data_IF_299090293094
#
_entry.id   IF_299090293094
#
_cell.length_a   1.000
_cell.length_b   1.000
_cell.length_c   1.000
_cell.angle_alpha   90.00
_cell.angle_beta   90.00
_cell.angle_gamma   90.00
#
_symmetry.space_group_name_H-M   'P 1'
#
loop_
_entity.id
_entity.type
_entity.pdbx_description
1 polymer ?
#
# COMPACT_ATOMS: atom_id res chain seq x y z
N UNK A 1 -14.49 24.27 10.22
CA UNK A 1 -15.27 23.49 10.32
C UNK A 1 -14.17 22.38 10.77
N UNK A 2 -14.79 21.04 11.54
CA UNK A 2 -13.88 20.14 12.28
C UNK A 2 -14.49 19.07 11.32
N UNK A 3 -13.98 18.00 11.28
CA UNK A 3 -13.98 16.80 10.79
C UNK A 3 -14.66 15.91 11.40
N UNK A 4 -15.42 15.25 11.36
CA UNK A 4 -16.08 13.93 12.29
C UNK A 4 -15.40 13.03 12.35
N UNK A 5 -13.99 12.96 13.39
CA UNK A 5 -12.98 11.95 13.47
C UNK A 5 -13.95 10.59 13.83
N UNK A 6 -15.07 10.32 14.55
CA UNK A 6 -15.41 9.07 14.79
C UNK A 6 -16.14 8.40 13.85
N UNK A 7 -16.79 9.67 12.98
CA UNK A 7 -17.30 8.60 11.31
C UNK A 7 -16.49 8.31 10.41
N UNK A 8 -15.15 9.09 10.32
CA UNK A 8 -14.18 8.51 9.86
C UNK A 8 -13.36 7.39 10.43
N UNK A 9 -13.62 7.28 11.83
CA UNK A 9 -12.53 6.51 12.25
C UNK A 9 -13.52 4.81 11.63
N UNK A 10 -14.73 4.87 11.95
CA UNK A 10 -15.72 3.53 11.81
C UNK A 10 -15.71 3.30 10.04
N UNK A 11 -16.05 4.30 9.18
CA UNK A 11 -15.43 4.12 8.29
C UNK A 11 -13.78 3.58 7.84
N UNK A 12 -13.14 3.95 8.09
CA UNK A 12 -11.76 3.34 8.75
C UNK A 12 -11.69 1.87 8.75
N UNK A 13 -12.20 1.07 9.44
CA UNK A 13 -12.57 -0.30 9.61
C UNK A 13 -12.22 -1.03 8.23
N UNK A 14 -13.14 -0.45 7.02
CA UNK A 14 -12.96 -1.00 5.73
C UNK A 14 -11.65 -1.25 5.06
N UNK A 15 -10.73 0.29 5.45
CA UNK A 15 -9.11 0.10 5.43
C UNK A 15 -8.58 -1.41 6.29
N UNK A 16 -8.87 -0.80 7.34
CA UNK A 16 -8.60 -1.71 8.32
C UNK A 16 -7.71 -3.31 7.79
N UNK A 17 -9.52 -3.89 7.93
CA UNK A 17 -9.71 -5.28 7.21
C UNK A 17 -8.56 -5.38 5.83
N UNK A 18 -9.04 -4.27 4.73
CA UNK A 18 -8.39 -4.63 3.55
C UNK A 18 -6.88 -4.75 3.65
N UNK A 19 -5.87 -3.59 4.47
CA UNK A 19 -4.52 -3.97 4.52
C UNK A 19 -3.98 -4.77 5.51
N UNK A 20 -4.83 -5.21 6.40
CA UNK A 20 -5.03 -6.97 7.35
C UNK A 20 -4.63 -7.60 6.62
N UNK A 21 -5.88 -8.23 5.39
CA UNK A 21 -5.80 -9.05 4.47
C UNK A 21 -4.35 -9.47 3.71
N UNK A 22 -4.25 -7.84 2.80
CA UNK A 22 -2.71 -7.95 2.50
C UNK A 22 -1.10 -8.28 2.72
N UNK A 23 -1.45 -7.66 4.28
CA UNK A 23 -0.30 -8.34 4.87
C UNK A 23 -0.63 -9.92 5.22
N UNK A 24 -1.30 -10.23 5.33
CA UNK A 24 -1.40 -11.83 5.34
C UNK A 24 -1.01 -12.66 4.29
N UNK A 25 -1.42 -11.95 2.84
CA UNK A 25 -1.55 -12.35 1.62
C UNK A 25 -0.13 -12.35 1.20
N UNK A 26 0.89 -10.74 1.47
CA UNK A 26 2.17 -10.85 1.20
C UNK A 26 2.76 -11.47 1.99
N UNK A 27 2.86 -12.04 3.08
CA UNK A 27 3.54 -12.78 4.11
C UNK A 27 3.37 -14.40 4.31
N UNK A 28 2.11 -15.17 3.85
CA UNK A 28 2.15 -16.06 4.12
C UNK A 28 2.11 -17.13 2.32
N UNK A 29 1.34 -16.42 1.83
CA UNK A 29 1.35 -17.03 0.50
C UNK A 29 2.43 -17.85 -0.12
N UNK A 30 3.62 -16.21 0.14
CA UNK A 30 4.91 -17.28 -0.97
C UNK A 30 5.61 -18.07 0.05
N UNK A 31 5.24 -18.45 1.09
CA UNK A 31 5.92 -19.52 2.21
C UNK A 31 4.91 -20.76 1.58
N UNK A 32 3.86 -20.22 1.82
CA UNK A 32 2.88 -21.72 1.25
C UNK A 32 3.52 -21.93 -0.10
N UNK A 33 3.82 -21.20 -1.42
CA UNK A 33 4.30 -21.77 -2.00
C UNK A 33 6.03 -22.01 -2.36
N UNK A 34 6.13 -21.71 -1.84
CA UNK A 34 7.80 -22.24 -1.73
C UNK A 34 7.75 -23.55 -0.56
N UNK A 35 7.13 -23.81 0.47
CA UNK A 35 7.67 -24.91 1.59
C UNK A 35 6.51 -26.07 1.30
N UNK A 36 5.53 -25.69 1.20
CA UNK A 36 4.28 -26.25 0.79
C UNK A 36 3.72 -27.22 -0.78
N UNK A 37 4.61 -26.56 -2.10
CA UNK A 37 3.99 -26.99 -3.31
C UNK A 37 5.56 -26.40 -3.78
N UNK A 38 6.67 -26.63 -3.30
CA UNK A 38 7.81 -26.46 -3.83
C UNK A 38 7.82 -25.59 -5.02
N UNK A 39 6.87 -24.30 -5.43
CA UNK A 39 6.91 -23.45 -7.01
C UNK A 39 8.53 -22.72 -6.26
N UNK A 40 8.71 -23.06 -7.63
CA UNK A 40 10.06 -21.81 -7.57
C UNK A 40 9.73 -20.48 -7.74
N UNK A 41 10.85 -19.87 -7.51
CA UNK A 41 10.49 -18.74 -6.77
C UNK A 41 10.29 -17.43 -8.08
N UNK A 42 10.18 -18.02 -9.72
CA UNK A 42 9.82 -16.97 -10.59
C UNK A 42 8.11 -17.51 -11.14
N UNK A 43 7.62 -17.85 -10.51
CA UNK A 43 5.96 -18.89 -10.64
C UNK A 43 5.44 -18.22 -9.53
N UNK A 44 6.51 -18.04 -8.12
CA UNK A 44 5.88 -17.50 -7.05
C UNK A 44 5.39 -15.90 -7.45
N UNK A 45 6.49 -15.35 -7.71
CA UNK A 45 6.60 -13.85 -8.53
C UNK A 45 5.64 -13.82 -9.38
N UNK A 46 5.36 -14.51 -10.24
CA UNK A 46 3.98 -14.66 -11.31
C UNK A 46 2.65 -14.57 -10.42
N UNK A 47 2.23 -15.47 -9.53
CA UNK A 47 1.24 -15.82 -8.75
C UNK A 47 0.92 -14.70 -7.30
N UNK A 48 2.15 -13.63 -7.37
CA UNK A 48 2.15 -12.70 -6.47
C UNK A 48 1.87 -11.48 -7.42
N UNK A 49 2.32 -11.31 -8.49
CA UNK A 49 2.03 -10.69 -9.46
C UNK A 49 0.09 -10.24 -10.27
N UNK A 50 -0.52 -11.64 -10.13
CA UNK A 50 -1.86 -11.99 -10.23
C UNK A 50 -2.65 -10.38 -9.48
N UNK A 51 -2.64 -10.24 -8.24
CA UNK A 51 -3.32 -9.37 -7.85
C UNK A 51 -3.40 -8.03 -8.27
N UNK A 52 -2.31 -7.53 -8.46
CA UNK A 52 -1.81 -6.30 -9.25
C UNK A 52 -2.79 -6.38 -10.50
N UNK A 53 -2.07 -7.32 -11.42
CA UNK A 53 -2.98 -7.55 -12.77
C UNK A 53 -4.77 -7.62 -12.66
N UNK A 54 -5.01 -8.12 -12.04
CA UNK A 54 -6.57 -8.08 -11.10
C UNK A 54 -7.07 -6.67 -10.87
N UNK A 55 -6.70 -6.17 -9.92
CA UNK A 55 -6.64 -4.58 -10.05
C UNK A 55 -6.64 -3.83 -10.56
N UNK A 56 -6.08 -3.81 -11.27
CA UNK A 56 -6.01 -2.95 -12.87
C UNK A 56 -7.16 -2.74 -13.48
N UNK A 57 -7.71 -3.77 -13.73
CA UNK A 57 -9.33 -4.15 -14.48
C UNK A 57 -10.51 -4.02 -13.51
N UNK A 58 -10.58 -4.53 -11.98
CA UNK A 58 -11.05 -4.95 -11.77
C UNK A 58 -12.06 -4.17 -11.05
N UNK A 59 -10.78 -2.98 -9.77
CA UNK A 59 -10.78 -2.14 -9.25
C UNK A 59 -11.72 -0.76 -10.04
N UNK A 60 -11.37 -0.29 -11.40
CA UNK A 60 -12.15 0.29 -11.86
C UNK A 60 -13.44 -0.24 -12.50
N UNK A 61 -13.82 -1.32 -12.65
CA UNK A 61 -14.68 -1.88 -13.08
C UNK A 61 -15.79 -1.84 -11.54
N UNK A 62 -15.65 -2.55 -10.45
CA UNK A 62 -16.58 -2.39 -9.67
C UNK A 62 -16.31 -1.01 -8.76
N UNK A 63 -15.43 -0.40 -8.90
CA UNK A 63 -15.69 1.51 -8.61
C UNK A 63 -17.22 2.11 -9.46
N UNK A 64 -16.81 1.70 -11.14
CA UNK A 64 -17.87 2.20 -11.86
C UNK A 64 -19.16 1.27 -11.50
N UNK A 65 -19.32 0.27 -11.29
CA UNK A 65 -20.48 -0.66 -10.98
C UNK A 65 -21.39 -0.08 -9.54
N UNK A 66 -20.49 0.13 -8.90
CA UNK A 66 -20.84 0.74 -7.42
C UNK A 66 -21.83 2.34 -7.44
N UNK A 67 -20.55 3.15 -8.23
CA UNK A 67 -21.58 4.43 -8.67
C UNK A 67 -22.43 4.66 -8.85
N UNK A 68 -22.97 3.69 -10.14
CA UNK A 68 -24.04 3.48 -10.41
C UNK A 68 -25.07 2.78 -10.17
N UNK A 69 -25.17 1.87 -8.74
CA UNK A 69 -25.96 1.21 -7.95
C UNK A 69 -26.77 2.47 -7.08
N UNK A 70 -28.17 1.53 -7.20
CA UNK A 70 -29.11 2.51 -6.52
C UNK A 70 -29.63 1.40 -5.34
N UNK A 71 -28.83 1.17 -3.87
CA UNK A 71 -29.89 0.68 -3.10
C UNK A 71 -29.90 1.48 -1.95
N UNK A 72 -31.08 0.31 -0.89
CA UNK A 72 -31.82 0.82 0.44
C UNK A 72 -30.15 1.07 1.60
N UNK A 73 -29.43 0.24 1.06
CA UNK A 73 -28.29 0.22 2.24
C UNK A 73 -27.32 1.48 1.56
N UNK A 74 -27.22 2.31 0.45
CA UNK A 74 -26.36 2.77 -0.39
C UNK A 74 -26.03 2.44 -1.42
N UNK A 75 -25.18 2.76 -2.24
CA UNK A 75 -24.67 2.76 -3.30
C UNK A 75 -23.00 1.89 -3.38
N UNK A 76 -22.31 1.77 -2.16
CA UNK A 76 -20.70 1.40 -1.77
C UNK A 76 -21.20 0.01 -1.34
N UNK A 77 -21.81 0.18 0.32
CA UNK A 77 -22.46 -1.01 1.55
C UNK A 77 -22.57 -2.38 0.53
N UNK A 78 -23.28 -2.69 -0.75
CA UNK A 78 -23.99 -3.69 -1.11
C UNK A 78 -22.67 -4.76 -1.10
N UNK A 79 -21.48 -3.72 -2.22
CA UNK A 79 -20.53 -4.60 -2.56
C UNK A 79 -19.43 -4.92 -1.41
N UNK A 80 -19.30 -3.90 -0.39
CA UNK A 80 -18.73 -3.97 0.72
C UNK A 80 -19.07 -5.14 1.78
N UNK A 81 -20.14 -5.31 1.62
CA UNK A 81 -21.02 -6.48 2.66
C UNK A 81 -20.36 -7.55 1.69
N UNK A 82 -21.14 -8.08 0.56
CA UNK A 82 -20.83 -8.92 -0.22
C UNK A 82 -19.19 -9.98 -0.53
N UNK A 83 -18.68 -8.47 -1.22
CA UNK A 83 -16.90 -8.56 -1.34
C UNK A 83 -16.09 -9.08 0.16
N UNK A 84 -16.67 -8.60 1.37
CA UNK A 84 -16.00 -8.89 2.26
C UNK A 84 -16.13 -10.02 2.89
N UNK A 85 -17.99 -10.63 3.09
CA UNK A 85 -18.11 -11.80 3.98
C UNK A 85 -17.73 -12.79 2.34
N UNK A 86 -17.65 -12.60 1.41
CA UNK A 86 -16.93 -13.72 0.13
C UNK A 86 -15.47 -13.95 0.63
N UNK A 87 -14.83 -13.02 0.39
CA UNK A 87 -13.38 -12.76 0.81
C UNK A 87 -13.19 -13.61 2.36
N UNK A 88 -13.80 -13.36 3.29
CA UNK A 88 -13.64 -13.76 4.60
C UNK A 88 -13.68 -15.06 4.53
N UNK A 89 -15.12 -15.57 3.50
CA UNK A 89 -15.43 -17.16 3.71
C UNK A 89 -14.61 -18.00 2.83
N UNK A 90 -14.18 -17.47 1.62
CA UNK A 90 -13.38 -18.11 1.14
C UNK A 90 -11.64 -18.53 1.47
N UNK A 91 -11.24 -17.16 2.15
CA UNK A 91 -10.09 -17.34 2.73
C UNK A 91 -9.94 -18.68 3.46
N UNK A 92 -10.45 -19.30 4.21
CA UNK A 92 -10.61 -20.24 4.87
C UNK A 92 -10.27 -21.75 3.98
N UNK A 93 -10.22 -21.21 2.88
CA UNK A 93 -10.16 -22.82 1.54
C UNK A 93 -8.66 -22.52 1.53
N UNK A 94 -7.52 -21.35 2.08
CA UNK A 94 -6.26 -21.71 1.28
C UNK A 94 -6.15 -22.39 2.78
N UNK A 95 -5.66 -22.28 3.91
CA UNK A 95 -5.19 -23.49 5.18
C UNK A 95 -5.72 -25.24 4.56
N UNK A 96 -6.94 -24.85 4.14
CA UNK A 96 -7.66 -25.96 3.87
C UNK A 96 -6.88 -27.09 2.67
N UNK A 97 -6.86 -26.29 1.45
CA UNK A 97 -5.95 -26.51 0.28
C UNK A 97 -4.19 -26.99 0.94
N UNK A 98 -3.57 -25.84 1.78
CA UNK A 98 -2.21 -26.23 2.06
C UNK A 98 -2.29 -27.75 2.52
N UNK A 99 -3.20 -27.95 3.71
CA UNK A 99 -3.39 -29.07 4.63
C UNK A 99 -3.57 -30.24 3.96
N UNK A 100 -4.27 -30.09 2.87
CA UNK A 100 -4.22 -31.63 1.74
C UNK A 100 -3.22 -31.54 0.45
N UNK A 101 -2.48 -31.03 0.80
CA UNK A 101 -1.34 -30.10 -0.66
C UNK A 101 -2.15 -30.61 -1.81
N UNK A 102 -3.13 -29.80 -1.74
CA UNK A 102 -3.66 -29.59 -3.65
C UNK A 102 -3.45 -28.18 -3.93
N UNK A 103 -2.31 -28.19 -4.89
CA UNK A 103 -2.30 -26.73 -5.59
C UNK A 103 -3.10 -26.34 -6.66
N UNK A 104 -4.29 -27.70 -7.00
CA UNK A 104 -5.11 -26.98 -7.75
C UNK A 104 -6.04 -25.96 -7.00
N UNK A 105 -6.69 -26.92 -5.83
CA UNK A 105 -7.44 -26.35 -5.10
C UNK A 105 -7.09 -25.10 -4.22
N UNK A 106 -5.90 -24.83 -3.88
CA UNK A 106 -5.22 -23.59 -3.43
C UNK A 106 -5.23 -22.15 -4.87
N UNK A 107 -5.06 -22.53 -5.75
CA UNK A 107 -5.43 -21.42 -7.29
C UNK A 107 -6.43 -20.75 -7.48
N UNK A 108 -7.31 -22.22 -6.93
CA UNK A 108 -8.56 -21.57 -7.18
C UNK A 108 -9.12 -21.33 -6.50
N UNK A 109 -8.90 -21.73 -5.20
CA UNK A 109 -9.13 -20.50 -4.16
C UNK A 109 -8.72 -19.12 -3.68
N UNK A 110 -6.99 -19.10 -3.84
CA UNK A 110 -6.57 -17.65 -4.17
C UNK A 110 -7.36 -16.85 -5.13
N UNK A 111 -7.33 -17.36 -6.28
CA UNK A 111 -8.03 -16.52 -7.56
C UNK A 111 -9.53 -16.04 -7.26
N UNK A 112 -10.33 -17.17 -6.64
CA UNK A 112 -11.52 -16.81 -5.90
C UNK A 112 -11.58 -16.14 -4.76
N UNK A 113 -10.96 -15.83 -4.03
CA UNK A 113 -10.48 -14.48 -2.24
C UNK A 113 -9.93 -13.26 -3.55
N UNK A 114 -9.00 -13.23 -4.29
CA UNK A 114 -8.33 -12.49 -5.26
C UNK A 114 -9.51 -11.11 -5.78
N UNK A 115 -10.53 -12.03 -6.67
CA UNK A 115 -11.72 -11.72 -6.96
C UNK A 115 -12.61 -11.23 -6.14
N UNK A 116 -12.82 -11.72 -5.09
CA UNK A 116 -13.91 -11.11 -4.05
C UNK A 116 -13.34 -9.83 -3.32
N UNK A 117 -11.87 -9.98 -3.23
CA UNK A 117 -11.06 -8.58 -2.51
C UNK A 117 -11.04 -7.44 -3.18
N UNK A 118 -11.02 -7.55 -4.67
CA UNK A 118 -11.46 -6.56 -5.97
C UNK A 118 -12.96 -6.11 -6.01
N UNK A 119 -13.55 -6.87 -5.59
CA UNK A 119 -14.99 -6.48 -5.60
C UNK A 119 -15.51 -5.62 -4.50
N UNK A 120 -14.81 -5.38 -3.23
CA UNK A 120 -14.74 -4.28 -2.62
C UNK A 120 -13.97 -3.47 -2.09
N UNK A 121 -12.77 -4.17 -2.61
CA UNK A 121 -11.45 -2.53 -2.03
C UNK A 121 -12.02 -0.98 -3.02
N UNK A 122 -12.52 -1.12 -4.20
CA UNK A 122 -12.57 0.21 -5.08
C UNK A 122 -13.49 0.65 -4.46
N UNK A 123 -15.07 0.00 -3.88
CA UNK A 123 -15.88 0.70 -3.46
C UNK A 123 -15.94 1.18 -1.19
N UNK A 124 -15.20 0.14 -1.22
CA UNK A 124 -14.58 0.70 0.22
C UNK A 124 -13.47 1.99 0.06
N UNK A 125 -12.46 2.32 -0.52
CA UNK A 125 -11.99 3.41 -0.98
C UNK A 125 -12.95 4.23 -0.82
N UNK A 126 -13.57 3.99 -1.83
CA UNK A 126 -14.67 5.67 -2.33
C UNK A 126 -15.79 5.34 -1.14
N UNK A 127 -15.80 5.09 -0.67
CA UNK A 127 -16.68 5.51 0.80
C UNK A 127 -16.30 6.58 1.47
N UNK A 128 -14.93 6.87 1.84
CA UNK A 128 -14.70 7.98 3.17
C UNK A 128 -15.16 9.27 2.47
N UNK A 129 -14.72 9.55 0.64
CA UNK A 129 -14.77 10.94 0.32
C UNK A 129 -16.14 11.15 -0.41
N UNK A 130 -17.06 10.01 -0.26
CA UNK A 130 -18.45 10.16 -0.84
C UNK A 130 -19.46 10.85 0.61
N UNK A 131 -18.80 10.66 1.97
CA UNK A 131 -18.92 10.72 3.03
C UNK A 131 -18.28 12.05 3.71
N UNK A 132 -17.60 12.66 2.82
CA UNK A 132 -16.58 13.87 4.01
C UNK A 132 -16.28 14.66 2.77
N UNK A 133 -17.09 15.84 3.17
CA UNK A 133 -16.79 17.37 2.24
C UNK A 133 -15.44 17.66 1.43
N UNK A 134 -15.44 18.01 0.84
CA UNK A 134 -14.07 18.15 0.16
C UNK A 134 -12.97 18.87 0.87
N UNK A 135 -13.01 19.76 1.69
CA UNK A 135 -12.40 20.74 2.26
C UNK A 135 -11.28 19.22 3.30
N UNK A 136 -12.28 18.46 3.88
CA UNK A 136 -11.44 17.57 4.83
C UNK A 136 -11.25 16.44 4.78
N UNK A 137 -11.67 15.57 3.33
CA UNK A 137 -10.84 14.94 2.19
C UNK A 137 -9.82 14.58 2.97
N UNK A 138 -8.20 15.51 2.66
CA UNK A 138 -6.95 15.19 3.00
C UNK A 138 -6.82 14.79 4.77
N UNK A 139 -7.81 15.20 5.62
CA UNK A 139 -7.97 14.68 7.09
C UNK A 139 -8.50 13.54 7.30
N UNK A 140 -9.43 13.27 6.50
CA UNK A 140 -10.13 12.02 6.73
C UNK A 140 -9.08 11.03 5.85
N UNK A 141 -8.68 11.11 4.64
CA UNK A 141 -7.56 10.27 4.36
C UNK A 141 -6.29 9.77 5.17
N UNK A 142 -5.74 10.56 6.04
CA UNK A 142 -4.74 10.52 7.04
C UNK A 142 -5.52 9.37 8.01
N UNK A 143 -6.51 9.58 8.77
CA UNK A 143 -7.28 8.88 9.69
C UNK A 143 -7.52 7.40 8.82
N UNK A 144 -8.10 7.41 7.78
CA UNK A 144 -8.44 6.04 7.05
C UNK A 144 -6.92 5.42 6.78
N UNK A 145 -5.76 5.69 6.15
CA UNK A 145 -4.54 5.61 6.45
C UNK A 145 -3.96 4.78 7.23
N UNK A 146 -4.03 5.72 8.43
CA UNK A 146 -3.45 5.65 10.24
C UNK A 146 -4.54 3.88 10.35
N UNK A 147 -5.67 3.73 10.22
CA UNK A 147 -6.56 2.35 10.43
C UNK A 147 -5.73 1.25 9.88
N UNK A 148 -5.91 1.72 8.28
CA UNK A 148 -4.87 0.53 7.60
C UNK A 148 -3.52 -0.09 8.13
N UNK A 149 -2.78 0.96 8.60
CA UNK A 149 -2.02 0.90 8.96
C UNK A 149 -1.62 -0.01 10.36
N UNK A 150 -2.88 0.35 11.11
CA UNK A 150 -3.19 -0.58 12.08
C UNK A 150 -3.79 -1.93 12.19
N UNK A 151 -4.00 -2.15 10.85
CA UNK A 151 -4.66 -3.13 10.62
C UNK A 151 -3.47 -4.26 10.06
N UNK A 152 -2.98 -3.97 9.24
CA UNK A 152 -1.68 -4.49 9.02
C UNK A 152 -0.49 -4.99 10.06
N UNK A 153 -0.31 -4.14 11.29
CA UNK A 153 0.56 -4.29 12.37
C UNK A 153 -0.02 -5.52 13.14
N UNK A 154 -1.85 -5.52 13.11
CA UNK A 154 -1.90 -6.25 14.07
C UNK A 154 -2.50 -7.64 13.02
N UNK A 155 -2.21 -7.76 11.98
CA UNK A 155 -1.78 -8.89 11.13
C UNK A 155 -0.54 -9.33 10.99
N UNK A 156 0.28 -8.44 11.13
CA UNK A 156 2.16 -8.47 11.72
C UNK A 156 1.73 -9.55 12.90
N UNK A 157 0.85 -8.75 13.66
CA UNK A 157 1.63 -9.61 15.37
C UNK A 157 0.62 -11.05 15.32
N UNK A 158 -0.42 -10.99 14.32
CA UNK A 158 -1.16 -12.32 14.75
C UNK A 158 -0.11 -13.25 13.83
N UNK A 159 0.54 -12.95 12.66
CA UNK A 159 1.93 -13.89 12.04
C UNK A 159 2.65 -14.37 13.05
N UNK A 160 3.28 -13.30 13.67
CA UNK A 160 4.64 -13.51 14.35
C UNK A 160 3.83 -14.72 15.72
N UNK A 161 2.92 -14.34 16.08
CA UNK A 161 2.39 -15.15 17.68
C UNK A 161 1.76 -16.58 16.87
N UNK A 162 1.21 -16.56 15.91
CA UNK A 162 0.11 -17.76 15.70
C UNK A 162 0.81 -18.40 14.45
N UNK A 163 1.75 -18.38 13.55
CA UNK A 163 2.40 -19.28 12.74
C UNK A 163 3.67 -19.88 13.20
N UNK A 164 3.80 -21.41 13.43
CA UNK A 164 4.80 -21.58 14.80
C UNK A 164 6.19 -21.95 13.83
N UNK A 165 6.78 -21.89 14.46
CA UNK A 165 8.41 -22.36 13.86
C UNK A 165 8.23 -23.77 12.87
N UNK A 166 9.28 -24.41 12.30
CA UNK A 166 9.37 -26.33 11.96
C UNK A 166 9.36 -26.28 10.48
N UNK A 167 9.56 -27.43 10.13
CA UNK A 167 9.07 -27.48 8.38
C UNK A 167 8.27 -27.36 7.77
N UNK A 168 6.82 -27.53 8.43
CA UNK A 168 5.35 -27.74 7.92
C UNK A 168 4.80 -26.82 8.66
N UNK A 169 4.75 -25.61 9.05
CA UNK A 169 3.87 -24.95 10.47
C UNK A 169 2.61 -24.74 9.33
N UNK A 170 1.60 -24.78 10.59
CA UNK A 170 0.40 -24.97 10.10
C UNK A 170 -0.26 -23.58 10.18
N UNK A 171 -0.82 -23.01 8.88
CA UNK A 171 -1.17 -21.93 8.75
C UNK A 171 -2.68 -21.05 9.41
N UNK A 172 -3.92 -22.54 9.76
CA UNK A 172 -5.07 -22.59 9.87
C UNK A 172 -5.31 -20.83 11.21
N UNK A 173 -4.48 -21.13 12.32
CA UNK A 173 -5.11 -20.39 13.01
C UNK A 173 -4.68 -18.63 13.07
N UNK A 174 -3.66 -18.68 11.41
CA UNK A 174 -3.22 -17.06 10.84
C UNK A 174 -4.81 -16.71 10.03
N UNK A 175 -5.03 -17.89 9.15
CA UNK A 175 -6.12 -17.96 8.06
C UNK A 175 -7.64 -17.36 9.14
N UNK A 176 -7.67 -17.87 9.90
CA UNK A 176 -9.04 -18.11 11.21
C UNK A 176 -9.23 -16.88 11.67
N UNK A 177 -7.68 -15.96 12.30
CA UNK A 177 -7.83 -14.99 12.76
C UNK A 177 -8.33 -13.59 11.77
N UNK A 178 -7.81 -13.97 10.43
CA UNK A 178 -8.15 -12.46 9.52
C UNK A 178 -9.53 -13.27 9.02
N UNK A 179 -9.84 -14.10 8.59
CA UNK A 179 -11.21 -14.20 8.60
C UNK A 179 -12.10 -13.76 9.29
N UNK A 180 -11.90 -14.11 10.82
CA UNK A 180 -12.86 -13.46 11.77
C UNK A 180 -12.94 -11.64 12.01
N UNK A 181 -11.25 -11.33 12.12
CA UNK A 181 -11.00 -10.02 12.08
C UNK A 181 -11.94 -9.30 11.06
N UNK A 182 -11.83 -9.60 9.48
CA UNK A 182 -12.59 -9.16 8.14
C UNK A 182 -14.42 -8.89 8.67
N UNK A 183 -14.47 -10.23 9.19
CA UNK A 183 -16.16 -10.01 9.52
C UNK A 183 -16.15 -9.42 10.89
N UNK A 184 -15.36 -8.67 12.09
CA UNK A 184 -15.37 -8.33 12.70
C UNK A 184 -15.51 -6.70 12.77
N UNK A 185 -14.50 -6.33 11.24
CA UNK A 185 -14.58 -4.88 10.99
C UNK A 185 -15.30 -4.72 10.17
N UNK A 186 -16.09 -5.51 9.06
CA UNK A 186 -17.46 -5.43 8.43
C UNK A 186 -18.36 -5.30 9.15
N UNK A 187 -18.70 -6.23 10.97
CA UNK A 187 -20.16 -5.70 11.19
C UNK A 187 -19.69 -4.60 12.03
N UNK A 188 -18.46 -4.00 12.54
CA UNK A 188 -18.74 -2.91 13.23
C UNK A 188 -18.80 -1.70 11.88
N UNK A 189 -18.65 -2.01 10.95
CA UNK A 189 -19.04 -0.81 9.81
C UNK A 189 -20.23 -0.83 9.70
N UNK A 190 -21.13 -1.88 9.24
CA UNK A 190 -22.53 -2.20 9.11
C UNK A 190 -23.11 -1.72 10.40
N UNK A 191 -22.85 -1.62 11.92
CA UNK A 191 -23.83 -0.98 12.66
C UNK A 191 -23.05 0.50 13.29
N UNK A 192 -22.61 1.34 12.48
CA UNK A 192 -22.34 2.72 12.90
C UNK A 192 -22.38 3.15 11.50
N UNK A 193 -21.98 2.81 10.28
CA UNK A 193 -21.89 3.75 9.11
C UNK A 193 -23.68 3.37 8.15
N UNK A 194 -24.46 4.44 8.36
CA UNK A 194 -25.50 4.48 7.16
C UNK A 194 -25.37 5.23 6.20
N UNK A 195 -24.72 4.55 4.96
CA UNK A 195 -24.20 5.29 4.18
C UNK A 195 -24.93 6.40 3.29
N UNK A 196 -26.43 6.17 3.54
CA UNK A 196 -27.55 7.25 2.72
C UNK A 196 -27.73 8.12 3.47
N UNK A 197 -27.30 7.83 4.98
CA UNK A 197 -27.76 9.61 5.75
C UNK A 197 -26.59 9.84 6.00
N UNK A 198 -25.45 9.08 5.76
CA UNK A 198 -24.01 9.71 6.18
C UNK A 198 -24.12 10.92 4.58
N UNK A 199 -24.15 10.69 3.62
CA UNK A 199 -23.98 10.80 2.49
C UNK A 199 -25.31 11.98 2.29
N UNK A 200 -26.30 12.17 2.97
CA UNK A 200 -27.09 13.07 2.68
C UNK A 200 -26.62 14.27 3.24
N UNK A 201 -26.06 14.27 4.93
CA UNK A 201 -25.48 14.74 5.80
C UNK A 201 -24.11 15.22 4.68
N UNK A 202 -23.22 14.89 4.46
CA UNK A 202 -22.38 15.52 3.67
C UNK A 202 -22.58 16.33 2.60
N UNK A 203 -23.62 16.04 1.99
CA UNK A 203 -24.50 17.31 0.87
C UNK A 203 -24.91 18.61 1.86
N UNK A 204 -25.73 18.47 2.64
CA UNK A 204 -25.72 19.40 3.57
C UNK A 204 -24.88 20.33 4.15
N UNK A 205 -23.47 19.52 4.83
CA UNK A 205 -22.42 20.60 5.11
C UNK A 205 -21.51 21.19 3.50
N UNK A 206 -21.30 20.86 2.72
CA UNK A 206 -20.72 20.91 1.68
C UNK A 206 -21.64 22.39 1.05
N UNK A 207 -23.18 22.29 1.02
CA UNK A 207 -23.92 23.41 0.94
C UNK A 207 -23.81 24.56 1.98
N UNK A 208 -23.76 24.57 2.98
CA UNK A 208 -23.29 25.18 4.21
C UNK A 208 -22.10 25.88 4.11
N UNK A 209 -21.10 25.24 3.15
CA UNK A 209 -20.10 26.07 3.33
C UNK A 209 -19.69 26.61 1.65
N UNK A 210 -20.84 26.89 0.98
CA UNK A 210 -20.95 27.43 -0.54
C UNK A 210 -19.85 27.13 -1.28
N UNK A 211 -19.37 25.11 -1.25
CA UNK A 211 -18.97 24.57 -1.93
C UNK A 211 -20.06 24.24 -3.11
N UNK A 212 -20.40 24.64 -4.15
CA UNK A 212 -20.68 23.98 -5.25
C UNK A 212 -20.24 22.90 -5.56
N UNK A 213 -20.43 21.75 -6.68
CA UNK A 213 -19.84 20.58 -6.63
C UNK A 213 -19.40 21.50 -8.05
N UNK A 214 -18.63 22.47 -8.35
CA UNK A 214 -18.32 22.98 -10.18
C UNK A 214 -18.25 21.58 -10.76
N UNK A 215 -19.13 21.87 -11.90
CA UNK A 215 -18.71 21.08 -13.06
C UNK A 215 -17.16 21.10 -13.39
N UNK A 216 -16.77 20.19 -14.10
CA UNK A 216 -15.34 20.00 -14.25
C UNK A 216 -15.10 21.59 -15.11
N UNK A 217 -14.04 22.19 -15.00
CA UNK A 217 -13.78 23.67 -15.27
C UNK A 217 -12.86 22.93 -16.47
N UNK A 218 -13.10 23.38 -18.00
CA UNK A 218 -12.56 22.83 -19.01
C UNK A 218 -10.94 22.78 -18.83
N UNK A 219 -11.15 21.20 -18.96
CA UNK A 219 -9.95 20.53 -19.75
C UNK A 219 -9.18 21.08 -21.44
N UNK A 220 -8.44 21.35 -21.07
CA UNK A 220 -6.84 21.86 -22.46
C UNK A 220 -6.19 22.80 -22.63
N UNK A 221 -5.31 23.23 -21.87
CA UNK A 221 -4.12 23.50 -21.50
C UNK A 221 -3.00 22.76 -21.05
N UNK A 222 -2.12 22.44 -22.74
CA UNK A 222 -1.12 21.88 -22.94
C UNK A 222 0.01 22.10 -21.73
N UNK A 223 0.29 21.33 -21.24
CA UNK A 223 1.23 21.30 -19.93
C UNK A 223 2.85 21.48 -20.83
N UNK A 224 3.43 22.97 -20.10
CA UNK A 224 4.57 23.37 -20.25
C UNK A 224 5.80 22.32 -20.33
N UNK A 225 6.58 22.32 -21.30
CA UNK A 225 7.85 21.66 -21.84
C UNK A 225 8.88 21.13 -20.32
N UNK A 226 8.72 22.16 -19.71
CA UNK A 226 9.53 21.72 -18.53
C UNK A 226 8.66 21.04 -17.25
N UNK A 227 7.61 21.56 -16.83
CA UNK A 227 6.92 21.02 -16.02
C UNK A 227 6.39 19.24 -16.60
N UNK A 228 6.59 18.81 -18.32
CA UNK A 228 6.36 17.96 -18.55
C UNK A 228 7.21 16.90 -18.24
N UNK A 229 8.59 17.70 -18.75
CA UNK A 229 9.79 17.01 -17.96
C UNK A 229 9.93 16.23 -16.90
N UNK A 230 9.49 17.46 -15.70
CA UNK A 230 9.60 16.54 -14.37
C UNK A 230 8.62 16.00 -13.93
N UNK A 231 7.74 15.75 -14.87
CA UNK A 231 6.38 14.76 -14.78
C UNK A 231 6.97 13.46 -15.15
N UNK A 232 7.30 13.26 -16.31
CA UNK A 232 8.03 11.74 -16.64
C UNK A 232 8.93 11.82 -15.69
N UNK A 233 10.01 12.41 -15.11
CA UNK A 233 11.31 12.05 -14.41
C UNK A 233 10.44 11.56 -13.00
N UNK A 234 9.41 12.19 -12.09
CA UNK A 234 8.84 11.67 -11.12
C UNK A 234 8.16 10.13 -11.48
N UNK A 235 7.27 9.88 -12.36
CA UNK A 235 6.81 8.75 -12.87
C UNK A 235 8.07 8.15 -12.86
N UNK A 236 9.01 8.35 -13.39
CA UNK A 236 9.93 7.05 -13.38
C UNK A 236 10.84 6.50 -12.39
N UNK A 237 11.00 7.73 -11.33
CA UNK A 237 11.10 7.67 -10.02
C UNK A 237 10.41 6.94 -9.37
N UNK A 238 8.75 6.83 -9.04
CA UNK A 238 8.11 6.10 -8.56
C UNK A 238 8.03 4.92 -9.20
N UNK A 239 8.03 4.35 -10.32
CA UNK A 239 8.61 3.08 -11.27
C UNK A 239 9.91 2.57 -10.26
N UNK A 240 10.66 3.11 -10.33
CA UNK A 240 11.74 2.80 -9.79
C UNK A 240 11.76 2.52 -8.14
N UNK A 241 11.13 3.46 -7.40
CA UNK A 241 11.50 3.14 -6.24
C UNK A 241 10.37 2.14 -5.36
N UNK A 242 9.27 1.83 -6.20
CA UNK A 242 8.23 0.34 -6.32
C UNK A 242 8.46 -0.73 -6.48
N UNK A 243 9.55 -0.89 -7.42
CA UNK A 243 10.75 -1.73 -8.36
C UNK A 243 11.39 -2.25 -7.00
N UNK A 244 12.16 -0.89 -6.23
CA UNK A 244 13.02 -1.57 -5.04
C UNK A 244 12.65 -2.06 -3.93
N UNK A 245 11.16 -1.51 -3.33
CA UNK A 245 10.75 -1.76 -2.35
C UNK A 245 9.72 -2.91 -2.23
N UNK A 246 8.94 -2.47 -3.41
CA UNK A 246 8.43 -4.16 -3.55
C UNK A 246 8.86 -5.73 -3.59
N UNK A 247 9.97 -5.32 -4.29
CA UNK A 247 10.91 -6.35 -4.45
C UNK A 247 10.92 -7.25 -2.90
N UNK A 248 11.69 -6.23 -2.05
CA UNK A 248 11.75 -6.80 -0.62
C UNK A 248 10.46 -7.37 0.32
N UNK A 249 9.18 -6.85 -0.39
CA UNK A 249 8.21 -6.86 1.21
C UNK A 249 7.76 -7.83 0.20
N UNK A 250 7.35 -8.12 -1.07
CA UNK A 250 6.95 -9.50 -1.84
C UNK A 250 7.62 -11.14 -1.12
N UNK A 251 9.17 -10.71 -1.32
CA UNK A 251 10.22 -11.63 -0.73
C UNK A 251 10.29 -12.01 0.10
N UNK A 252 9.94 -10.58 1.10
CA UNK A 252 10.83 -11.02 2.56
C UNK A 252 10.54 -12.09 3.53
N UNK A 253 9.27 -12.65 3.35
CA UNK A 253 9.21 -13.80 4.11
C UNK A 253 10.08 -14.83 3.67
N UNK A 254 9.90 -15.34 2.69
CA UNK A 254 11.20 -16.40 1.88
C UNK A 254 12.05 -16.10 2.24
N UNK A 255 12.77 -14.76 1.72
CA UNK A 255 14.11 -14.21 2.31
C UNK A 255 14.68 -14.58 3.79
N UNK A 256 14.04 -14.57 4.10
CA UNK A 256 14.22 -14.39 5.93
C UNK A 256 14.06 -16.19 6.35
N UNK A 257 13.22 -16.88 6.03
CA UNK A 257 13.29 -18.32 6.46
C UNK A 257 14.00 -18.81 5.43
N UNK A 258 14.76 -18.63 4.28
CA UNK A 258 15.21 -19.57 3.76
C UNK A 258 17.14 -19.37 3.68
N UNK A 259 17.27 -17.56 3.52
CA UNK A 259 18.63 -17.24 3.65
C UNK A 259 18.91 -16.97 5.17
N UNK A 260 18.21 -16.59 6.33
CA UNK A 260 18.76 -15.63 7.82
C UNK A 260 17.80 -17.30 8.56
N UNK A 261 17.32 -18.08 8.41
CA UNK A 261 17.13 -19.09 9.17
C UNK A 261 15.93 -18.91 9.87
N UNK A 262 14.87 -17.64 9.57
CA UNK A 262 13.93 -17.45 10.92
C UNK A 262 12.39 -18.58 10.40
N UNK A 263 12.42 -18.84 11.38
CA UNK A 263 11.44 -20.13 11.45
C UNK A 263 9.53 -19.55 11.50
N UNK A 264 8.61 -19.97 10.90
CA UNK A 264 7.31 -19.89 11.20
C UNK A 264 7.18 -18.34 10.93
N UNK A 265 6.39 -17.43 11.68
CA UNK A 265 5.95 -16.07 11.34
C UNK A 265 6.98 -15.26 12.46
N UNK A 266 8.30 -15.35 12.97
CA UNK A 266 9.52 -14.68 12.96
C UNK A 266 10.07 -13.80 12.32
N UNK A 267 9.74 -13.86 10.93
CA UNK A 267 10.01 -12.65 10.20
C UNK A 267 9.38 -11.24 10.39
N UNK A 268 8.26 -11.47 10.74
CA UNK A 268 7.15 -10.53 10.94
C UNK A 268 7.00 -9.17 12.13
N UNK A 269 8.31 -9.58 13.02
CA UNK A 269 8.70 -8.84 14.54
C UNK A 269 9.40 -7.77 13.40
N UNK A 270 10.51 -7.58 11.93
CA UNK A 270 10.71 -6.97 11.77
C UNK A 270 10.39 -5.98 10.82
N UNK A 271 8.85 -6.22 10.25
CA UNK A 271 8.19 -5.56 9.52
C UNK A 271 7.10 -5.27 10.80
N UNK A 272 6.69 -5.50 11.90
CA UNK A 272 6.15 -5.03 12.67
C UNK A 272 6.66 -3.81 12.91
N UNK A 273 8.11 -3.31 13.22
CA UNK A 273 9.09 -2.44 13.60
C UNK A 273 9.03 -1.00 12.39
N UNK A 274 9.28 -1.74 10.79
CA UNK A 274 9.34 -0.73 9.79
C UNK A 274 7.66 -0.21 9.80
N UNK A 275 6.57 -0.73 10.03
CA UNK A 275 5.66 -0.20 10.25
C UNK A 275 4.95 0.76 10.92
N UNK A 276 5.41 0.61 12.25
CA UNK A 276 5.15 1.24 13.59
C UNK A 276 5.74 2.83 13.47
N UNK A 277 7.26 2.75 12.44
CA UNK A 277 8.19 3.42 12.54
C UNK A 277 7.74 4.44 11.30
N UNK A 278 6.53 3.66 10.26
CA UNK A 278 6.33 4.39 8.84
C UNK A 278 5.26 5.51 9.47
N UNK A 279 4.03 4.77 10.58
CA UNK A 279 3.21 5.23 11.15
C UNK A 279 3.47 6.58 11.72
N UNK A 280 4.28 6.02 12.97
CA UNK A 280 4.83 7.45 13.51
C UNK A 280 5.19 8.50 12.71
N UNK A 281 5.97 8.20 12.43
CA UNK A 281 6.55 8.83 10.81
C UNK A 281 5.61 10.01 10.04
N UNK A 282 4.45 9.63 9.48
CA UNK A 282 3.50 10.08 8.84
C UNK A 282 3.31 11.78 9.21
N UNK A 283 2.88 11.94 10.23
CA UNK A 283 2.99 13.79 10.58
C UNK A 283 3.97 13.86 10.46
N UNK A 284 5.28 13.82 11.33
CA UNK A 284 6.21 14.52 11.29
C UNK A 284 6.74 14.81 9.69
N UNK A 285 6.83 14.17 8.84
CA UNK A 285 7.22 13.95 7.59
C UNK A 285 6.82 14.76 6.84
N UNK A 286 5.34 14.52 6.84
CA UNK A 286 4.15 15.67 6.54
C UNK A 286 4.56 17.06 7.27
N UNK A 287 4.94 17.70 8.33
CA UNK A 287 5.17 18.93 8.68
C UNK A 287 6.55 19.35 7.94
N UNK A 288 7.77 18.23 7.99
CA UNK A 288 8.63 18.69 7.44
C UNK A 288 8.73 18.98 5.88
N UNK A 289 7.55 18.28 5.11
CA UNK A 289 7.71 18.23 3.93
C UNK A 289 6.73 20.23 3.30
N UNK A 290 6.31 20.33 4.49
CA UNK A 290 5.56 21.93 4.19
C UNK A 290 6.56 22.92 4.45
N UNK A 291 7.76 22.59 5.26
CA UNK A 291 8.73 23.37 5.67
C UNK A 291 9.91 23.20 4.90
N UNK A 292 10.42 22.29 3.82
CA UNK A 292 11.32 22.45 3.40
C UNK A 292 11.24 21.78 2.07
N UNK A 293 10.12 21.49 1.61
CA UNK A 293 9.75 21.12 0.21
C UNK A 293 9.30 19.59 0.42
N UNK A 294 8.43 18.86 -0.78
CA UNK A 294 7.89 17.95 -1.04
C UNK A 294 9.60 17.12 -1.44
N UNK A 295 9.63 17.58 -2.45
CA UNK A 295 10.89 16.81 -2.90
C UNK A 295 12.38 16.96 -2.39
N UNK A 296 12.50 17.80 -1.46
CA UNK A 296 13.93 17.33 -0.98
C UNK A 296 13.20 16.41 0.33
N UNK A 297 12.53 16.12 0.75
CA UNK A 297 11.51 14.72 1.82
C UNK A 297 12.12 13.53 0.92
N UNK A 298 11.01 13.57 -0.26
CA UNK A 298 11.74 12.64 -0.64
C UNK A 298 13.24 12.17 -1.08
N UNK A 299 13.42 12.55 -1.67
CA UNK A 299 14.97 12.37 -1.73
C UNK A 299 15.51 12.19 -0.42
N UNK A 300 15.49 12.64 0.77
CA UNK A 300 15.51 12.28 2.08
C UNK A 300 15.15 11.15 2.33
N UNK A 301 13.84 10.64 2.36
CA UNK A 301 13.43 9.51 2.04
C UNK A 301 13.89 8.20 1.22
N UNK A 302 14.41 8.58 0.08
CA UNK A 302 14.66 7.62 -0.76
C UNK A 302 16.70 6.86 -0.05
N UNK A 303 17.28 8.49 0.20
CA UNK A 303 18.37 8.20 0.40
C UNK A 303 18.22 7.15 1.79
N UNK A 304 17.37 7.43 2.87
CA UNK A 304 17.12 6.39 4.12
C UNK A 304 16.80 5.01 3.40
N UNK A 305 15.71 4.79 2.96
CA UNK A 305 15.60 3.65 2.29
C UNK A 305 16.29 2.53 1.25
N UNK A 306 17.64 2.90 0.73
CA UNK A 306 18.78 2.38 -0.16
C UNK A 306 19.64 2.78 1.06
N UNK A 307 19.71 3.18 2.18
CA UNK A 307 20.65 3.15 3.11
C UNK A 307 20.45 1.94 3.66
N UNK A 308 19.25 1.40 4.50
CA UNK A 308 18.19 0.47 5.03
C UNK A 308 18.62 -0.52 4.51
N UNK A 309 18.33 -0.97 3.27
CA UNK A 309 18.25 -1.80 2.45
C UNK A 309 19.78 -2.34 2.00
N UNK A 310 20.92 -1.02 1.65
CA UNK A 310 22.54 -1.62 1.41
C UNK A 310 22.48 -2.04 2.77
N UNK A 311 22.71 -1.65 3.56
CA UNK A 311 22.88 -1.93 4.76
C UNK A 311 22.23 -3.27 5.64
N UNK A 312 21.33 -3.67 5.08
CA UNK A 312 20.78 -4.99 5.29
C UNK A 312 21.58 -6.18 4.37
N UNK A 313 21.87 -5.90 3.33
CA UNK A 313 22.34 -6.54 2.17
C UNK A 313 23.78 -7.00 2.75
N UNK A 314 24.74 -6.47 3.87
CA UNK A 314 25.84 -7.05 4.34
C UNK A 314 25.41 -7.83 5.65
N UNK A 315 24.40 -8.43 5.86
CA UNK A 315 24.09 -9.63 7.25
C UNK A 315 23.98 -10.46 6.15
N UNK A 316 24.18 -12.02 6.68
CA UNK A 316 24.13 -12.99 6.47
C UNK A 316 23.53 -13.91 7.56
N UNK A 317 22.93 -13.28 8.44
CA UNK A 317 22.06 -13.68 9.44
C UNK A 317 21.44 -12.82 9.98
N UNK A 318 20.21 -13.42 10.69
CA UNK A 318 19.44 -11.61 11.61
C UNK A 318 20.11 -11.41 12.69
N UNK A 319 19.83 -10.50 12.81
CA UNK A 319 20.75 -9.35 14.36
C UNK A 319 19.99 -8.33 14.18
N UNK A 320 19.46 -7.76 15.60
CA UNK A 320 18.80 -7.47 16.14
C UNK A 320 18.94 -5.72 16.02
N UNK A 321 20.59 -5.72 14.84
CA UNK A 321 20.50 -4.57 14.78
C UNK A 321 19.08 -4.15 13.25
N UNK A 322 18.86 -5.39 12.93
CA UNK A 322 17.36 -5.39 12.20
C UNK A 322 16.77 -4.27 12.16
N UNK A 323 16.65 -4.19 13.08
CA UNK A 323 15.31 -3.60 14.21
C UNK A 323 15.29 -1.73 13.52
N UNK A 324 16.94 -1.53 13.63
CA UNK A 324 17.55 -0.41 13.31
C UNK A 324 17.02 -0.11 12.10
N UNK A 325 17.93 -1.28 11.12
CA UNK A 325 17.68 -0.90 9.44
C UNK A 325 16.11 -0.61 8.98
N UNK A 326 15.05 -1.40 9.56
CA UNK A 326 14.10 -1.12 8.96
C UNK A 326 13.15 -0.14 9.61
N UNK A 327 13.62 0.15 10.94
CA UNK A 327 12.84 1.42 11.63
C UNK A 327 13.34 2.24 10.21
N UNK A 328 14.58 2.33 9.45
CA UNK A 328 14.91 3.97 8.25
C UNK A 328 14.15 3.14 7.45
N UNK A 329 13.98 2.14 7.42
CA UNK A 329 13.49 2.13 6.21
C UNK A 329 11.87 2.36 5.77
N UNK A 330 10.91 1.64 7.10
CA UNK A 330 10.27 2.40 7.73
C UNK A 330 9.56 3.74 7.31
N UNK A 331 10.63 4.60 8.17
CA UNK A 331 10.26 6.33 7.99
C UNK A 331 10.64 6.67 6.50
N UNK A 332 11.79 6.06 5.49
CA UNK A 332 11.94 6.41 4.34
C UNK A 332 10.89 6.23 3.70
N UNK A 333 9.93 5.10 3.16
CA UNK A 333 9.06 4.58 2.54
C UNK A 333 8.06 5.88 3.09
N UNK A 334 7.70 6.02 4.49
CA UNK A 334 7.05 7.35 4.72
C UNK A 334 7.21 8.62 4.15
N UNK A 335 7.86 8.84 4.11
CA UNK A 335 8.72 10.44 3.41
C UNK A 335 8.62 10.54 2.06
N UNK A 336 8.35 9.14 1.37
CA UNK A 336 8.31 9.01 -0.70
C UNK A 336 6.35 9.30 -0.32
N UNK A 337 6.00 8.11 0.24
CA UNK A 337 4.61 7.92 0.14
C UNK A 337 3.82 9.05 0.25
N UNK A 338 3.83 9.76 1.47
CA UNK A 338 3.21 10.96 1.32
C UNK A 338 3.30 11.71 0.68
N UNK A 339 4.27 12.39 0.15
CA UNK A 339 4.93 13.40 -0.59
C UNK A 339 4.80 12.96 -2.02
N UNK A 340 4.83 11.61 -2.47
CA UNK A 340 4.82 11.48 -4.05
C UNK A 340 3.20 11.75 -5.11
N UNK A 341 2.39 10.67 -4.13
CA UNK A 341 1.00 11.30 -5.30
C UNK A 341 0.67 12.88 -4.76
N UNK A 342 0.92 13.52 -3.75
CA UNK A 342 0.58 15.38 -3.84
C UNK A 342 1.32 15.72 -4.77
N UNK A 343 2.61 15.34 -5.16
CA UNK A 343 3.39 15.72 -5.61
C UNK A 343 2.97 16.24 -7.11
N UNK A 344 2.51 14.95 -7.73
CA UNK A 344 2.46 14.48 -9.01
C UNK A 344 0.58 14.87 -9.14
N UNK A 345 0.07 15.23 -8.54
CA UNK A 345 -1.45 16.31 -9.04
C UNK A 345 -1.03 17.31 -8.61
N UNK A 346 -0.08 18.42 -7.89
CA UNK A 346 -0.06 19.59 -8.12
C UNK A 346 0.67 20.12 -9.51
N UNK A 347 1.50 18.68 -10.19
CA UNK A 347 1.55 19.31 -11.89
C UNK A 347 0.44 19.22 -12.73
N UNK A 348 -0.91 18.83 -12.20
CA UNK A 348 -2.02 18.92 -13.29
C UNK A 348 -2.59 20.37 -12.68
N UNK A 349 -3.03 20.94 -13.79
CA UNK A 349 -4.12 22.02 -14.16
C UNK A 349 -5.63 21.89 -13.60
N UNK A 350 -5.98 21.99 -12.35
CA UNK A 350 -7.95 21.95 -11.84
C UNK A 350 -8.49 20.73 -12.16
N UNK A 351 -8.66 21.08 -13.39
CA UNK A 351 -9.65 19.43 -14.36
C UNK A 351 -9.14 18.28 -14.42
N UNK A 352 -7.45 18.20 -14.55
CA UNK A 352 -6.63 16.92 -14.96
C UNK A 352 -6.41 16.00 -13.70
N UNK A 353 -6.94 16.68 -12.75
CA UNK A 353 -6.56 15.59 -11.22
C UNK A 353 -6.76 13.95 -11.98
N UNK A 354 -7.84 13.45 -12.25
CA UNK A 354 -8.21 11.96 -12.37
C UNK A 354 -7.45 11.82 -13.25
N UNK A 355 -6.86 12.55 -14.19
CA UNK A 355 -5.78 11.82 -15.65
C UNK A 355 -4.24 11.49 -14.94
N UNK A 356 -3.60 12.59 -14.04
CA UNK A 356 -2.97 12.66 -13.15
C UNK A 356 -2.85 11.72 -12.15
N UNK A 357 -3.98 11.73 -11.64
CA UNK A 357 -4.07 10.08 -10.95
C UNK A 357 -3.93 9.29 -11.44
N UNK A 358 -4.53 8.98 -12.23
CA UNK A 358 -4.25 7.59 -13.42
C UNK A 358 -3.48 7.56 -13.64
N UNK A 359 -2.48 8.25 -14.58
CA UNK A 359 -0.83 7.93 -14.34
C UNK A 359 0.28 7.68 -12.91
N UNK A 360 -0.13 8.13 -12.44
CA UNK A 360 0.15 7.77 -10.89
C UNK A 360 -0.02 5.92 -10.65
N UNK A 361 -1.12 5.64 -10.87
CA UNK A 361 -1.40 4.52 -9.96
C UNK A 361 -0.93 3.26 -11.44
N UNK A 362 -0.91 3.71 -12.51
CA UNK A 362 -1.01 2.84 -13.49
C UNK A 362 0.93 2.71 -13.40
N UNK A 363 1.47 3.55 -13.06
CA UNK A 363 3.12 3.32 -12.81
C UNK A 363 3.32 2.58 -12.11
N UNK A 364 2.87 3.05 -10.76
CA UNK A 364 3.37 2.03 -9.56
C UNK A 364 2.61 0.68 -9.72
N UNK A 365 1.21 0.51 -10.12
CA UNK A 365 0.93 -0.86 -10.28
C UNK A 365 1.75 -1.94 -11.73
N UNK A 366 2.30 -1.29 -12.89
CA UNK A 366 2.89 -1.54 -13.41
C UNK A 366 4.89 -2.07 -12.60
N UNK A 367 4.74 -1.44 -12.06
CA UNK A 367 6.03 -1.72 -11.33
C UNK A 367 5.68 -2.66 -9.91
N UNK A 368 4.23 -2.64 -9.32
CA UNK A 368 4.05 -4.64 -9.02
C UNK A 368 3.72 -5.26 -9.14
N UNK A 369 2.97 -5.49 -10.93
CA UNK A 369 3.14 -6.42 -11.18
C UNK A 369 4.42 -6.91 -11.74
N UNK A 370 5.46 -5.76 -12.23
CA UNK A 370 6.71 -6.77 -12.94
C UNK A 370 8.01 -6.84 -11.60
N UNK A 371 7.71 -6.15 -10.56
CA UNK A 371 9.11 -6.59 -9.49
C UNK A 371 8.67 -7.70 -9.32
N UNK A 372 7.49 -8.49 -8.47
CA UNK A 372 7.55 -10.25 -8.35
C UNK A 372 8.47 -11.13 -9.26
N UNK A 373 8.10 -10.68 -10.50
CA UNK A 373 8.58 -12.10 -11.49
C UNK A 373 10.06 -11.32 -11.44
N UNK A 374 10.54 -10.17 -11.88
CA UNK A 374 11.60 -10.03 -11.91
C UNK A 374 12.82 -10.37 -10.26
N UNK A 375 11.94 -10.01 -9.40
CA UNK A 375 12.53 -10.56 -8.39
C UNK A 375 12.99 -12.12 -8.10
N UNK A 376 11.58 -12.64 -8.18
CA UNK A 376 11.61 -14.10 -8.22
C UNK A 376 12.38 -14.66 -9.35
N UNK A 377 13.02 -14.41 -10.29
CA UNK A 377 14.33 -14.62 -11.47
C UNK A 377 15.42 -14.48 -11.09
N UNK A 378 15.20 -13.29 -9.98
CA UNK A 378 16.81 -12.82 -9.35
C UNK A 378 17.02 -13.97 -8.01
N UNK A 379 16.25 -14.29 -7.28
CA UNK A 379 16.01 -15.08 -6.33
C UNK A 379 16.37 -16.81 -6.82
N UNK A 380 15.91 -16.97 -7.95
CA UNK A 380 15.84 -18.44 -8.81
C UNK A 380 17.46 -18.65 -9.16
N UNK A 381 17.73 -18.02 -10.00
CA UNK A 381 18.63 -17.88 -11.09
C UNK A 381 20.13 -17.07 -10.56
N UNK A 382 20.07 -16.38 -9.13
CA UNK A 382 20.96 -15.65 -9.08
C UNK A 382 22.36 -16.23 -8.35
N UNK A 383 22.20 -17.30 -8.22
CA UNK A 383 23.40 -18.39 -8.07
C UNK A 383 24.08 -18.21 -8.95
N UNK A 384 23.63 -18.31 -10.11
CA UNK A 384 24.29 -18.83 -11.39
C UNK A 384 25.17 -17.49 -11.79
N UNK A 385 24.74 -16.32 -11.34
CA UNK A 385 25.30 -14.98 -11.72
C UNK A 385 26.66 -14.70 -10.86
N UNK A 386 26.22 -15.24 -9.47
CA UNK A 386 27.42 -15.39 -8.20
C UNK A 386 28.47 -16.19 -8.49
N UNK A 387 28.14 -17.59 -9.33
CA UNK A 387 29.39 -18.48 -9.46
C UNK A 387 29.15 -19.93 -8.26
N UNK A 388 27.84 -19.71 -7.53
CA UNK A 388 27.49 -20.36 -6.59
C UNK A 388 27.03 -21.94 -7.02
N UNK A 389 27.33 -22.98 -5.99
CA UNK A 389 26.55 -24.33 -6.79
C UNK A 389 25.35 -24.42 -5.58
N UNK A 390 25.17 -23.43 -5.09
CA UNK A 390 23.80 -23.30 -3.92
C UNK A 390 22.76 -22.72 -4.59
N UNK A 391 21.76 -23.35 -4.78
CA UNK A 391 21.37 -22.57 -5.10
C UNK A 391 20.09 -21.44 -4.52
N UNK A 392 19.99 -21.39 -3.48
CA UNK A 392 19.63 -20.21 -2.38
C UNK A 392 20.65 -19.38 -2.42
N UNK A 393 21.89 -19.38 -2.83
CA UNK A 393 22.66 -18.18 -2.70
C UNK A 393 21.98 -16.85 -3.14
N UNK A 394 21.12 -17.40 -4.39
CA UNK A 394 20.55 -16.30 -5.46
C UNK A 394 19.61 -15.05 -4.14
N UNK A 395 19.04 -15.62 -2.96
CA UNK A 395 18.37 -14.61 -2.11
C UNK A 395 18.99 -13.32 -1.31
N UNK A 396 20.49 -13.61 -1.58
CA UNK A 396 21.89 -12.89 -1.43
C UNK A 396 21.41 -11.44 -1.57
N UNK A 397 20.78 -11.50 -3.29
CA UNK A 397 20.50 -10.66 -4.23
C UNK A 397 19.48 -9.52 -4.32
N UNK A 398 18.60 -9.97 -3.08
CA UNK A 398 17.34 -9.15 -2.36
C UNK A 398 17.66 -7.90 -2.35
N UNK A 399 18.12 -7.68 -0.79
CA UNK A 399 18.91 -6.32 -0.70
C UNK A 399 19.14 -5.43 -1.48
N UNK A 400 20.66 -6.16 -2.43
CA UNK A 400 21.29 -5.46 -3.18
C UNK A 400 20.23 -4.84 -4.36
N UNK A 401 19.27 -5.92 -5.04
CA UNK A 401 18.26 -5.38 -5.81
C UNK A 401 17.45 -4.09 -5.67
N UNK A 402 17.09 -3.88 -4.12
CA UNK A 402 15.94 -2.84 -3.42
C UNK A 402 16.80 -1.66 -3.84
N UNK A 403 18.07 -1.72 -2.84
CA UNK A 403 18.99 -0.75 -3.04
C UNK A 403 19.41 -0.44 -4.16
N UNK A 404 19.68 -0.65 -5.05
CA UNK A 404 19.86 -0.68 -6.77
C UNK A 404 18.50 0.32 -7.27
N UNK A 405 17.53 -0.23 -6.99
CA UNK A 405 16.71 0.57 -7.80
C UNK A 405 16.33 1.76 -7.00
N UNK A 406 15.78 1.78 -5.56
CA UNK A 406 15.94 3.02 -4.91
C UNK A 406 17.42 3.69 -4.83
N UNK A 407 18.13 3.35 -5.53
CA UNK A 407 19.36 4.43 -5.45
C UNK A 407 19.06 5.45 -6.89
N UNK A 408 18.77 4.52 -8.09
CA UNK A 408 18.42 4.63 -9.40
C UNK A 408 16.83 5.65 -9.27
N UNK A 409 16.08 5.85 -8.50
CA UNK A 409 15.12 6.25 -8.14
C UNK A 409 15.61 8.05 -7.87
N UNK A 410 16.62 7.98 -6.89
CA UNK A 410 17.68 9.53 -5.74
C UNK A 410 17.79 10.28 -7.92
N UNK A 411 18.44 9.25 -8.38
CA UNK A 411 18.70 10.10 -9.80
C UNK A 411 17.77 10.50 -10.49
N UNK A 412 16.66 10.03 -10.68
CA UNK A 412 15.94 10.25 -11.45
C UNK A 412 14.60 11.64 -10.89
N UNK A 413 14.68 11.39 -9.24
CA UNK A 413 14.30 12.50 -8.70
C UNK A 413 14.78 13.92 -8.66
N UNK A 414 16.34 14.10 -8.83
CA UNK A 414 17.24 15.05 -9.19
C UNK A 414 16.72 16.03 -10.16
N UNK A 415 16.50 15.09 -11.21
CA UNK A 415 15.79 15.83 -11.96
C UNK A 415 14.17 17.00 -12.40
N UNK A 416 13.18 16.29 -11.53
CA UNK A 416 12.09 17.05 -10.94
C UNK A 416 12.29 18.24 -10.56
N UNK A 417 11.64 19.17 -10.82
CA UNK A 417 11.84 20.19 -10.69
C UNK A 417 10.50 21.63 -10.12
N UNK A 418 9.47 20.45 -10.64
CA UNK A 418 8.01 20.97 -10.16
C UNK A 418 7.37 20.01 -9.18
N UNK A 419 5.86 20.89 -8.82
CA UNK A 419 5.06 19.78 -8.03
C UNK A 419 5.18 20.16 -6.55
N UNK A 420 6.32 21.26 -6.20
CA UNK A 420 6.86 21.44 -4.64
C UNK A 420 5.85 21.91 -4.32
N UNK A 421 5.06 22.45 -3.11
CA UNK A 421 4.29 22.90 -2.54
C UNK A 421 5.02 24.64 -2.49
N UNK A 422 4.63 25.85 -3.04
CA UNK A 422 5.02 26.89 -2.91
C UNK A 422 5.05 27.57 -1.38
N UNK A 423 6.57 27.43 -0.98
CA UNK A 423 6.60 27.73 0.68
C UNK A 423 6.21 29.06 1.04
N UNK A 424 6.45 30.26 -0.36
CA UNK A 424 6.23 31.47 -0.78
C UNK A 424 5.03 32.38 -0.49
N UNK A 425 3.69 30.94 -0.94
CA UNK A 425 2.60 31.55 -0.40
C UNK A 425 2.30 31.88 1.01
N UNK A 426 2.82 31.07 1.59
CA UNK A 426 2.70 31.07 3.28
C UNK A 426 3.60 32.30 4.29
N UNK A 427 4.69 32.92 3.31
CA UNK A 427 5.31 34.09 4.13
C UNK A 427 4.23 36.01 3.91
N UNK A 428 3.42 35.58 2.25
CA UNK A 428 2.59 36.47 2.60
C UNK A 428 1.64 36.85 3.18
N UNK A 429 1.09 35.77 3.75
CA UNK A 429 -0.14 35.31 4.54
C UNK A 429 0.14 35.57 6.02
N UNK A 430 1.45 35.70 6.44
CA UNK A 430 1.35 35.80 7.70
C UNK A 430 2.05 37.42 7.94
N UNK A 431 2.83 38.05 6.97
CA UNK A 431 3.30 39.67 6.67
C UNK A 431 2.19 40.25 6.84
N UNK A 432 0.84 39.86 6.84
CA UNK A 432 -0.34 40.95 6.73
C UNK A 432 -0.91 40.64 8.18
N UNK A 433 -0.16 40.06 9.25
CA UNK A 433 -1.08 40.30 10.54
C UNK A 433 -0.43 41.19 11.26
N UNK A 434 -0.52 42.46 10.55
CA UNK A 434 -0.51 43.34 11.58
C UNK A 434 -0.91 43.23 13.23
N UNK A 435 -0.39 43.96 13.97
CA UNK A 435 -1.37 43.64 15.51
C UNK A 435 -1.48 44.92 15.59
N UNK A 436 -2.59 45.48 15.45
CA UNK A 436 -3.23 46.90 15.46
C UNK A 436 -4.50 46.06 16.05
N UNK A 437 -4.70 46.97 17.55
CA UNK A 437 -5.58 46.95 18.16
C UNK A 437 -5.99 45.46 19.12
#
# INVERSE_FOLDING_TARGET
>A
MKLDNKRTIFVGFAFMAICAFWQVYDGIIPLILKNTFGINDVLSGGVMAVDNILALVLLPLFGTLSDRTNSKIGRRMPYIIGGSLSAAAITILLPLANQIRSFALFVIALGAVLLAMATWRSPAVALMPDVTPKPLRSKGNAIINLMGTLGGILALVAIGVLVPGGENPSYWPVFIFIAVFMAVCLLVLIKTTNEPKLAEKMKIESANLGIEESAAESAGEAMPPAVKKSFIFILASIFLWFMGYNAVITAFSKYANVYWGLEGGAYAYTLIVAQAAAAISYIPVGMIATRVGRRKTILGGIVLLAAAFGSAAFFKSFSMMMFFFFSLAGIGWASINVNSYPMVVEMSKGADVGKYTGYYYTVSMTAQIITPIFSGALLEYGYRILGSTDTNAGYVLLFPYGAVFVALSFLTMLFVRHGDANVAHKQSALEHFDFDD
#
